data_IF_158169095321
#
_entry.id   IF_158169095321
#
_cell.length_a   1.000
_cell.length_b   1.000
_cell.length_c   1.000
_cell.angle_alpha   90.00
_cell.angle_beta   90.00
_cell.angle_gamma   90.00
#
_symmetry.space_group_name_H-M   'P 1'
#
loop_
_entity.id
_entity.type
_entity.pdbx_description
1 polymer ?
#
# COMPACT_ATOMS: atom_id res chain seq x y z
N UNK A 1 76.11 3.69 -12.96
CA UNK A 1 77.10 4.35 -11.87
C UNK A 1 76.29 6.06 -11.26
N UNK A 2 75.66 6.20 -10.24
CA UNK A 2 75.08 6.99 -9.38
C UNK A 2 74.62 8.36 -10.51
N UNK A 3 73.33 8.70 -9.99
CA UNK A 3 72.70 9.57 -9.69
C UNK A 3 73.14 11.17 -10.13
N UNK A 4 71.77 11.91 -10.42
CA UNK A 4 71.05 13.04 -10.07
C UNK A 4 70.30 13.96 -10.02
N UNK A 5 69.62 14.53 -8.81
CA UNK A 5 68.22 14.49 -7.93
C UNK A 5 67.62 15.56 -8.61
N UNK A 6 66.53 15.98 -8.30
CA UNK A 6 65.42 16.67 -8.13
C UNK A 6 64.37 17.04 -9.39
N UNK A 7 63.22 17.08 -9.00
CA UNK A 7 62.06 17.64 -8.49
C UNK A 7 60.36 16.48 -7.98
N UNK A 8 60.02 16.55 -6.57
CA UNK A 8 58.56 16.13 -6.68
C UNK A 8 57.50 17.18 -7.00
N UNK A 9 56.26 16.55 -6.79
CA UNK A 9 55.39 17.01 -6.56
C UNK A 9 54.43 16.13 -5.28
N UNK A 10 54.44 16.93 -4.38
CA UNK A 10 53.25 17.13 -3.45
C UNK A 10 51.99 16.10 -3.21
N UNK A 11 52.00 15.13 -2.22
CA UNK A 11 50.89 14.11 -2.64
C UNK A 11 49.64 15.22 -1.86
N UNK A 12 48.51 15.20 -3.12
CA UNK A 12 47.14 15.66 -2.88
C UNK A 12 46.40 14.51 -2.77
N UNK A 13 45.88 14.21 -1.09
CA UNK A 13 45.22 13.83 -0.14
C UNK A 13 44.02 13.99 -0.94
N UNK A 14 43.62 12.94 -1.50
CA UNK A 14 41.98 13.96 -2.69
C UNK A 14 40.65 12.44 -2.08
N UNK A 15 40.99 11.72 -0.93
CA UNK A 15 40.29 10.79 -0.17
C UNK A 15 39.37 11.05 0.65
N UNK A 16 38.89 12.16 1.06
CA UNK A 16 38.17 12.65 2.23
C UNK A 16 36.91 13.48 1.64
N UNK A 17 36.94 13.92 0.48
CA UNK A 17 35.70 14.90 0.23
C UNK A 17 35.01 14.30 -0.87
N UNK A 18 34.99 13.15 -1.30
CA UNK A 18 33.43 12.60 -2.11
C UNK A 18 32.61 11.80 -1.11
N UNK A 19 33.09 11.36 0.03
CA UNK A 19 31.57 10.93 0.84
C UNK A 19 30.93 11.36 1.33
N UNK A 20 31.34 12.87 1.94
CA UNK A 20 30.19 13.75 2.58
C UNK A 20 29.21 14.19 1.81
N UNK A 21 29.42 14.38 0.53
CA UNK A 21 28.14 14.74 -0.65
C UNK A 21 27.49 13.92 -0.96
N UNK A 22 27.96 12.13 -0.86
CA UNK A 22 27.16 11.59 -1.75
C UNK A 22 26.13 11.10 0.08
N UNK A 23 26.17 11.28 1.22
CA UNK A 23 25.24 11.17 2.02
C UNK A 23 24.31 11.87 2.51
N UNK A 24 24.87 13.71 2.19
CA UNK A 24 23.83 14.18 1.97
C UNK A 24 23.07 14.76 1.08
N UNK A 25 23.55 13.95 -0.18
CA UNK A 25 22.57 13.79 -1.59
C UNK A 25 21.74 12.68 -1.18
N UNK A 26 22.18 11.32 -0.56
CA UNK A 26 21.16 10.33 -0.37
C UNK A 26 19.97 10.86 0.96
N UNK A 27 20.65 11.82 1.60
CA UNK A 27 19.83 12.02 2.47
C UNK A 27 18.63 12.82 2.34
N UNK A 28 18.98 14.16 1.70
CA UNK A 28 17.74 15.30 0.56
C UNK A 28 17.04 14.29 -0.39
N UNK A 29 17.74 12.66 -0.96
CA UNK A 29 16.93 12.53 -1.92
C UNK A 29 15.85 11.53 -1.22
N UNK A 30 16.20 10.98 0.23
CA UNK A 30 15.16 10.80 1.28
C UNK A 30 14.33 11.57 1.64
N UNK A 31 14.61 12.47 1.67
CA UNK A 31 13.66 13.49 2.94
C UNK A 31 12.50 13.77 1.57
N UNK A 32 13.03 14.24 0.50
CA UNK A 32 12.23 14.61 -0.16
C UNK A 32 11.60 13.26 -1.32
N UNK A 33 11.65 12.28 -1.07
CA UNK A 33 10.96 11.16 -1.24
C UNK A 33 10.26 11.01 0.14
N UNK A 34 10.48 10.58 0.97
CA UNK A 34 9.81 10.58 2.32
C UNK A 34 8.34 12.12 2.09
N UNK A 35 8.66 13.25 1.91
CA UNK A 35 7.95 14.27 1.57
C UNK A 35 6.78 14.16 0.71
N UNK A 36 6.90 13.63 -0.33
CA UNK A 36 6.51 13.24 -1.31
C UNK A 36 5.92 12.14 -1.29
N UNK A 37 5.85 11.11 -0.98
CA UNK A 37 5.08 10.31 0.16
C UNK A 37 4.64 10.67 1.17
N UNK A 38 4.53 11.50 2.45
CA UNK A 38 4.09 11.85 2.43
C UNK A 38 2.90 12.69 2.74
N UNK A 39 2.77 13.38 1.37
CA UNK A 39 1.55 14.54 0.93
C UNK A 39 1.09 13.57 -0.27
N UNK A 40 1.36 13.01 -0.60
CA UNK A 40 0.89 12.18 -1.83
C UNK A 40 -0.04 10.73 -0.65
N UNK A 41 0.21 10.87 0.30
CA UNK A 41 -0.14 9.68 1.55
C UNK A 41 -1.17 10.44 2.17
N UNK A 42 -1.19 11.81 2.09
CA UNK A 42 -2.21 12.68 2.87
C UNK A 42 -3.10 13.18 2.07
N UNK A 43 -3.10 13.44 0.48
CA UNK A 43 -4.08 13.93 -0.69
C UNK A 43 -4.77 12.20 -0.60
N UNK A 44 -3.95 11.22 -0.97
CA UNK A 44 -4.44 9.79 -1.23
C UNK A 44 -5.89 9.49 0.13
N UNK A 45 -5.39 9.89 1.18
CA UNK A 45 -6.06 9.78 2.80
C UNK A 45 -7.21 10.49 2.60
N UNK A 46 -7.11 11.83 2.19
CA UNK A 46 -8.67 12.57 1.46
C UNK A 46 -9.42 11.97 0.49
N UNK A 47 -9.02 10.97 -0.38
CA UNK A 47 -9.82 10.46 -1.49
C UNK A 47 -11.03 9.69 -0.54
N UNK A 48 -10.11 8.23 -0.30
CA UNK A 48 -10.58 7.12 -0.12
C UNK A 48 -11.88 7.67 1.25
N UNK A 49 -11.85 9.29 1.86
CA UNK A 49 -12.64 9.32 3.03
C UNK A 49 -14.35 9.90 2.30
N UNK A 50 -14.28 10.04 0.95
CA UNK A 50 -15.32 9.98 0.02
C UNK A 50 -16.21 8.34 -0.40
N UNK A 51 -15.20 7.40 0.08
CA UNK A 51 -15.51 6.36 -0.22
C UNK A 51 -16.69 6.02 0.64
N UNK A 52 -17.94 5.77 0.66
CA UNK A 52 -19.34 5.69 1.70
C UNK A 52 -18.97 3.83 1.96
N UNK A 53 -19.70 4.04 3.43
CA UNK A 53 -19.73 2.42 4.14
C UNK A 53 -20.65 1.59 2.86
N UNK A 54 -21.55 2.23 2.32
CA UNK A 54 -22.22 1.34 1.35
C UNK A 54 -21.84 2.13 0.07
N UNK A 55 -20.95 1.82 -0.82
CA UNK A 55 -20.68 1.82 -2.08
C UNK A 55 -21.77 1.45 -2.86
N UNK A 56 -22.31 -0.15 -2.61
CA UNK A 56 -23.79 -0.20 -3.61
C UNK A 56 -24.77 0.32 -3.56
N UNK A 57 -25.10 1.46 -2.66
CA UNK A 57 -25.93 2.45 -2.60
C UNK A 57 -25.93 3.38 -3.56
N UNK A 58 -24.75 3.70 -4.02
CA UNK A 58 -24.79 4.64 -5.22
C UNK A 58 -25.20 4.34 -6.47
N UNK A 59 -25.74 5.16 -7.39
CA UNK A 59 -25.71 5.11 -8.62
C UNK A 59 -24.61 4.46 -9.34
N UNK A 60 -24.51 3.72 -10.60
CA UNK A 60 -23.75 2.54 -10.89
C UNK A 60 -22.87 3.65 -11.48
N UNK A 61 -23.06 5.11 -12.19
CA UNK A 61 -22.52 5.92 -13.18
C UNK A 61 -21.63 6.55 -11.97
N UNK A 62 -21.73 6.70 -10.53
CA UNK A 62 -21.20 7.21 -9.63
C UNK A 62 -20.18 6.15 -9.04
N UNK A 63 -20.77 5.31 -9.11
CA UNK A 63 -19.60 4.31 -8.29
C UNK A 63 -18.34 3.74 -9.69
N UNK A 64 -18.73 3.75 -11.14
CA UNK A 64 -18.08 3.82 -12.08
C UNK A 64 -16.61 4.69 -11.91
N UNK A 65 -17.06 6.15 -11.66
CA UNK A 65 -16.40 7.28 -11.20
C UNK A 65 -15.96 7.22 -10.30
N UNK A 66 -16.22 6.84 -9.35
CA UNK A 66 -15.82 7.05 -7.90
C UNK A 66 -14.46 6.05 -8.12
N UNK A 67 -14.38 4.67 -8.64
CA UNK A 67 -13.76 3.69 -8.77
C UNK A 67 -12.59 3.53 -10.34
N UNK A 68 -12.82 4.32 -10.74
CA UNK A 68 -11.97 4.58 -11.42
C UNK A 68 -11.05 5.89 -11.45
N UNK A 69 -11.25 6.34 -10.79
CA UNK A 69 -10.70 7.53 -9.89
C UNK A 69 -9.89 7.31 -8.82
N UNK A 70 -10.38 6.30 -8.20
CA UNK A 70 -9.15 5.46 -7.26
C UNK A 70 -8.61 5.02 -7.71
N UNK A 71 -8.58 3.75 -8.88
CA UNK A 71 -7.79 3.15 -9.87
C UNK A 71 -6.54 3.90 -10.08
N UNK A 72 -6.58 5.07 -10.68
CA UNK A 72 -5.65 6.47 -11.00
C UNK A 72 -5.15 6.62 -10.21
N UNK A 73 -5.68 7.15 -8.94
CA UNK A 73 -5.07 7.60 -7.41
C UNK A 73 -3.77 6.52 -7.07
N UNK A 74 -4.13 5.14 -7.14
CA UNK A 74 -3.25 3.91 -7.20
C UNK A 74 -2.57 3.83 -8.33
N UNK A 75 -2.31 4.53 -9.10
CA UNK A 75 -1.72 4.42 -10.10
C UNK A 75 -1.63 2.86 -10.76
N UNK A 76 -2.67 2.29 -10.92
CA UNK A 76 -3.26 0.88 -11.33
C UNK A 76 -2.95 1.25 -12.90
N UNK A 77 -2.46 0.01 -13.69
CA UNK A 77 -2.30 0.31 -15.07
C UNK A 77 -2.23 -1.29 -15.47
N UNK A 78 -2.95 -1.90 -16.43
CA UNK A 78 -3.32 -2.88 -17.31
C UNK A 78 -1.72 -3.67 -17.45
N UNK A 79 -0.67 -2.71 -17.86
CA UNK A 79 0.93 -3.29 -18.00
C UNK A 79 1.43 -3.46 -16.59
N UNK A 80 0.82 -3.00 -15.67
CA UNK A 80 1.56 -3.32 -14.24
C UNK A 80 0.64 -3.94 -13.09
N UNK A 81 0.20 -5.18 -13.10
CA UNK A 81 -0.61 -5.44 -11.88
C UNK A 81 -0.53 -5.15 -10.76
N UNK A 82 0.71 -4.58 -10.46
CA UNK A 82 1.06 -4.46 -8.83
C UNK A 82 0.49 -3.13 -8.95
N UNK A 83 -0.11 -2.06 -8.04
CA UNK A 83 -0.43 -0.53 -8.13
C UNK A 83 0.97 -0.06 -7.86
N UNK A 84 1.37 1.07 -8.49
CA UNK A 84 2.62 1.48 -8.02
C UNK A 84 1.94 2.60 -6.75
N UNK A 85 0.98 3.00 -6.43
CA UNK A 85 0.96 3.64 -5.12
C UNK A 85 -0.12 3.17 -4.29
N UNK A 86 0.41 2.65 -3.27
CA UNK A 86 -0.46 1.97 -2.50
C UNK A 86 -0.54 2.74 -1.17
N UNK A 87 -1.36 3.58 -1.13
CA UNK A 87 -2.02 4.56 0.06
C UNK A 87 -1.94 4.15 1.45
N UNK A 88 -1.40 4.89 2.43
CA UNK A 88 -1.15 3.89 3.24
C UNK A 88 -2.80 3.77 4.01
N UNK A 89 -3.20 2.46 5.21
CA UNK A 89 -4.46 2.68 6.11
C UNK A 89 -5.45 2.08 4.61
N UNK A 90 -4.87 1.96 3.34
CA UNK A 90 -6.40 1.86 2.62
C UNK A 90 -6.93 0.35 2.83
N UNK A 91 -6.27 -0.23 3.26
CA UNK A 91 -7.07 -1.83 3.79
C UNK A 91 -7.94 -1.71 5.08
N UNK A 92 -8.34 -0.40 5.71
CA UNK A 92 -9.64 -0.41 6.34
C UNK A 92 -10.77 -0.18 5.15
N UNK A 93 -10.54 0.04 4.27
CA UNK A 93 -11.82 0.16 3.05
C UNK A 93 -11.97 -1.14 2.37
N UNK A 94 -11.26 -1.87 2.94
CA UNK A 94 -11.26 -3.62 2.07
C UNK A 94 -13.16 -4.14 2.31
N UNK A 95 -13.79 -3.60 3.28
CA UNK A 95 -14.94 -4.46 2.83
C UNK A 95 -16.07 -3.81 2.04
N UNK A 96 -15.82 -2.30 1.36
CA UNK A 96 -16.35 -1.62 0.86
C UNK A 96 -16.39 -2.25 -0.82
N UNK A 97 -15.00 -2.55 -0.78
CA UNK A 97 -14.74 -3.07 -2.05
C UNK A 97 -14.91 -4.56 -2.93
N UNK A 98 -15.27 -5.55 -1.39
CA UNK A 98 -15.12 -6.73 -1.78
C UNK A 98 -16.97 -6.61 -1.98
N UNK A 99 -17.47 -5.87 -1.15
CA UNK A 99 -18.82 -5.96 -1.34
C UNK A 99 -19.52 -5.60 -3.17
N UNK A 100 -18.58 -4.56 -3.60
CA UNK A 100 -19.02 -4.72 -4.96
C UNK A 100 -18.42 -5.43 -6.03
N UNK A 101 -17.21 -6.20 -5.66
CA UNK A 101 -17.02 -7.43 -6.14
C UNK A 101 -17.92 -8.25 -6.45
N UNK A 102 -18.95 -9.00 -4.90
CA UNK A 102 -19.63 -9.49 -4.94
C UNK A 102 -21.06 -9.66 -5.58
N UNK A 103 -21.67 -8.00 -5.02
CA UNK A 103 -22.93 -7.56 -5.34
C UNK A 103 -22.89 -6.80 -6.37
N UNK A 104 -22.07 -5.92 -6.99
CA UNK A 104 -22.32 -5.46 -7.67
C UNK A 104 -22.72 -6.22 -9.49
N UNK A 105 -23.82 -5.76 -10.18
CA UNK A 105 -24.60 -6.24 -10.95
C UNK A 105 -23.52 -5.91 -12.51
N UNK A 106 -22.83 -5.09 -12.55
CA UNK A 106 -21.78 -4.68 -13.64
C UNK A 106 -20.81 -5.25 -13.64
N UNK A 107 -20.36 -6.04 -14.55
CA UNK A 107 -19.02 -6.50 -14.84
C UNK A 107 -17.57 -5.50 -14.45
N UNK A 108 -17.85 -4.42 -15.52
CA UNK A 108 -16.79 -3.41 -14.82
C UNK A 108 -16.54 -3.23 -13.91
N UNK A 109 -17.60 -2.95 -13.04
CA UNK A 109 -17.42 -2.54 -11.60
C UNK A 109 -16.86 -3.13 -10.40
N UNK A 110 -17.18 -4.99 -10.58
CA UNK A 110 -16.63 -6.09 -10.38
C UNK A 110 -15.08 -5.97 -10.41
N UNK A 111 -14.09 -5.48 -11.50
CA UNK A 111 -13.02 -5.94 -12.23
C UNK A 111 -12.13 -4.88 -11.99
N UNK A 112 -13.03 -3.70 -10.92
CA UNK A 112 -12.43 -2.66 -11.01
C UNK A 112 -12.16 -2.63 -9.28
N UNK A 113 -13.45 -3.01 -8.78
CA UNK A 113 -13.58 -3.37 -6.94
C UNK A 113 -12.57 -4.48 -6.77
N UNK A 114 -12.30 -5.56 -7.81
CA UNK A 114 -11.61 -6.62 -7.13
C UNK A 114 -10.18 -5.86 -7.06
N UNK A 115 -9.22 -5.27 -8.35
CA UNK A 115 -8.31 -4.82 -8.42
C UNK A 115 -7.90 -3.51 -6.92
N UNK A 116 -9.18 -3.04 -6.36
CA UNK A 116 -8.76 -2.04 -5.53
C UNK A 116 -9.34 -2.78 -3.95
N UNK A 117 -9.76 -4.21 -4.17
CA UNK A 117 -9.53 -5.03 -2.71
C UNK A 117 -7.91 -5.49 -2.83
N UNK A 118 -7.45 -6.14 -3.64
CA UNK A 118 -5.68 -6.59 -4.11
C UNK A 118 -5.12 -5.36 -3.69
N UNK A 119 -5.69 -4.06 -3.63
CA UNK A 119 -4.53 -2.78 -3.82
C UNK A 119 -4.67 -2.58 -1.70
N UNK A 120 -5.89 -2.76 -1.45
CA UNK A 120 -6.20 -2.86 0.14
C UNK A 120 -5.73 -3.72 1.07
N UNK A 121 -5.47 -5.18 0.65
CA UNK A 121 -5.15 -6.15 1.07
C UNK A 121 -3.42 -6.12 1.07
N UNK A 122 -2.60 -5.23 -0.03
CA UNK A 122 -1.24 -5.07 -0.25
C UNK A 122 -0.88 -3.76 0.96
N UNK A 123 -1.52 -2.92 1.02
CA UNK A 123 -1.40 -2.20 1.81
C UNK A 123 -0.92 -2.37 3.35
N UNK A 124 -1.19 -3.70 3.78
CA UNK A 124 -1.10 -4.09 4.81
C UNK A 124 0.48 -4.43 5.06
N UNK A 125 0.82 -4.56 4.03
CA UNK A 125 2.51 -5.16 3.84
C UNK A 125 2.47 -6.04 3.95
N UNK A 126 1.44 -7.23 4.51
CA UNK A 126 1.87 -8.46 5.08
C UNK A 126 1.87 -9.53 4.09
N UNK A 127 1.52 -9.49 2.98
CA UNK A 127 1.50 -10.07 1.58
C UNK A 127 2.59 -10.60 0.40
N UNK A 128 3.72 -9.61 0.89
CA UNK A 128 4.56 -9.38 0.58
C UNK A 128 4.85 -9.10 -0.86
N UNK A 129 3.85 -8.50 -1.55
CA UNK A 129 3.13 -8.19 -2.98
C UNK A 129 3.13 -9.51 -3.86
N UNK A 130 2.57 -10.17 -2.92
CA UNK A 130 2.18 -12.03 -3.43
C UNK A 130 0.30 -11.79 -4.18
N UNK A 131 0.44 -11.59 -5.43
CA UNK A 131 -1.01 -11.46 -5.71
C UNK A 131 -1.58 -12.78 -5.64
N UNK A 132 -0.99 -13.92 -5.68
CA UNK A 132 -1.09 -15.27 -6.11
C UNK A 132 -1.81 -15.77 -4.57
N UNK A 133 -0.96 -15.11 -3.36
CA UNK A 133 -1.81 -15.71 -2.22
C UNK A 133 -3.32 -14.48 -1.51
N UNK A 134 -2.90 -13.64 -2.73
CA UNK A 134 -4.32 -12.50 -2.15
C UNK A 134 -5.20 -13.40 -3.07
N UNK A 135 -5.39 -13.79 -4.33
CA UNK A 135 -6.06 -14.55 -5.27
C UNK A 135 -6.86 -15.72 -4.13
N UNK A 136 -6.10 -16.08 -3.72
CA UNK A 136 -6.53 -17.64 -3.17
C UNK A 136 -7.23 -17.10 -1.64
N UNK A 137 -7.44 -16.25 -1.47
CA UNK A 137 -8.24 -15.42 -0.11
C UNK A 137 -9.62 -15.19 -1.20
N UNK A 138 -9.36 -14.52 -2.23
CA UNK A 138 -10.80 -14.33 -2.81
C UNK A 138 -11.47 -15.80 -3.38
N UNK A 139 -10.14 -16.71 -4.11
CA UNK A 139 -11.21 -18.15 -3.98
C UNK A 139 -11.91 -18.71 -2.77
N UNK A 140 -11.93 -18.26 -1.75
CA UNK A 140 -12.77 -18.50 -0.22
C UNK A 140 -14.18 -18.09 0.10
N UNK A 141 -13.95 -16.45 -1.10
CA UNK A 141 -15.35 -15.72 -1.52
C UNK A 141 -16.11 -16.71 -1.36
N UNK A 142 -17.43 -16.84 -1.23
CA UNK A 142 -18.64 -17.13 -1.88
C UNK A 142 -19.25 -16.40 -3.06
N UNK A 143 -19.28 -16.88 -3.89
CA UNK A 143 -20.00 -16.19 -5.32
C UNK A 143 -18.46 -16.32 -6.23
N UNK A 144 -17.51 -15.73 -5.42
CA UNK A 144 -16.43 -15.22 -6.51
C UNK A 144 -15.91 -15.64 -7.80
N UNK A 145 -16.40 -17.24 -8.11
CA UNK A 145 -16.38 -18.01 -9.44
C UNK A 145 -17.75 -18.01 -9.99
N UNK A 146 -18.68 -17.67 -9.33
CA UNK A 146 -20.04 -18.27 -9.73
C UNK A 146 -20.95 -16.82 -10.94
N UNK A 147 -20.71 -16.85 -11.70
CA UNK A 147 -21.38 -15.82 -12.74
C UNK A 147 -23.36 -15.87 -12.77
N UNK A 148 -23.79 -16.85 -11.85
CA UNK A 148 -24.66 -17.09 -11.79
C UNK A 148 -25.97 -17.66 -10.31
N UNK A 149 -25.48 -17.27 -9.12
CA UNK A 149 -25.77 -17.89 -8.05
C UNK A 149 -27.74 -17.43 -8.14
N UNK A 150 -28.24 -18.48 -8.77
CA UNK A 150 -29.78 -18.86 -8.76
C UNK A 150 -30.26 -19.57 -7.47
N UNK A 151 -30.00 -18.43 -6.59
CA UNK A 151 -30.70 -19.44 -5.28
C UNK A 151 -31.75 -19.45 -5.28
N UNK A 152 -32.89 -20.21 -5.02
CA UNK A 152 -34.42 -19.99 -3.81
C UNK A 152 -34.48 -19.16 -2.87
N UNK A 153 -35.79 -19.01 -2.82
CA UNK A 153 -35.96 -17.85 -1.85
C UNK A 153 -35.80 -18.15 -0.29
N UNK A 154 -35.76 -19.27 0.20
CA UNK A 154 -35.41 -19.53 1.38
C UNK A 154 -34.06 -20.27 1.60
N UNK A 155 -33.43 -20.43 0.56
CA UNK A 155 -31.56 -20.39 0.67
C UNK A 155 -30.91 -19.02 0.87
N UNK A 156 -31.92 -18.05 0.17
CA UNK A 156 -30.79 -16.60 -0.29
C UNK A 156 -30.47 -16.54 1.07
N UNK A 157 -31.08 -16.68 2.34
CA UNK A 157 -31.05 -15.66 3.63
C UNK A 157 -29.96 -16.15 4.34
N UNK A 158 -29.90 -17.60 4.23
CA UNK A 158 -29.00 -18.73 4.86
C UNK A 158 -27.42 -18.20 4.04
N UNK A 159 -27.84 -18.36 2.86
CA UNK A 159 -26.26 -18.12 1.98
C UNK A 159 -25.83 -16.56 2.49
N UNK A 160 -26.40 -15.53 2.37
CA UNK A 160 -25.84 -14.13 2.30
C UNK A 160 -25.65 -14.04 3.89
N UNK A 161 -26.37 -14.86 5.20
CA UNK A 161 -25.76 -14.39 6.45
C UNK A 161 -24.49 -15.25 5.99
N UNK A 162 -23.82 -16.18 5.63
CA UNK A 162 -22.72 -17.20 5.96
C UNK A 162 -21.75 -16.32 4.76
N UNK A 163 -22.12 -15.51 4.02
CA UNK A 163 -21.34 -14.96 2.96
C UNK A 163 -21.06 -13.70 3.84
N UNK A 164 -22.14 -12.70 4.14
CA UNK A 164 -21.77 -11.31 5.37
C UNK A 164 -20.41 -12.39 6.54
N UNK A 165 -20.52 -13.24 6.95
CA UNK A 165 -19.67 -13.92 8.06
C UNK A 165 -18.43 -14.42 7.40
N UNK A 166 -18.12 -14.22 6.34
CA UNK A 166 -16.84 -15.03 5.68
C UNK A 166 -16.09 -13.54 5.44
N UNK A 167 -16.93 -12.35 4.18
CA UNK A 167 -16.57 -11.72 4.18
C UNK A 167 -15.95 -10.57 5.65
N UNK A 168 -16.88 -10.66 6.47
CA UNK A 168 -16.44 -10.23 7.71
C UNK A 168 -15.03 -10.49 8.51
N UNK A 169 -15.06 -11.75 8.04
CA UNK A 169 -13.65 -12.50 8.97
C UNK A 169 -12.56 -12.03 8.00
N UNK A 170 -12.57 -12.06 6.86
CA UNK A 170 -11.46 -11.50 6.03
C UNK A 170 -11.01 -9.94 6.18
N UNK A 171 -12.20 -9.15 6.45
CA UNK A 171 -12.15 -7.62 6.44
C UNK A 171 -11.41 -7.48 7.84
N UNK A 172 -11.75 -8.55 8.96
CA UNK A 172 -11.00 -7.92 10.42
C UNK A 172 -9.90 -8.84 10.33
N UNK A 173 -9.44 -10.03 9.78
CA UNK A 173 -7.92 -10.24 9.59
C UNK A 173 -7.27 -9.44 8.93
N UNK A 174 -7.39 -9.10 8.26
CA UNK A 174 -6.53 -8.23 7.03
C UNK A 174 -6.23 -6.62 8.12
N UNK A 175 -7.33 -6.07 8.53
CA UNK A 175 -7.06 -4.99 9.17
C UNK A 175 -6.99 -4.94 10.21
N UNK A 176 -6.97 -6.57 10.94
CA UNK A 176 -5.71 -6.85 12.51
C UNK A 176 -4.41 -6.87 12.15
N UNK A 177 -4.16 -7.56 10.88
CA UNK A 177 -2.82 -7.58 10.34
C UNK A 177 -2.63 -5.96 10.42
N UNK A 178 -2.95 -5.35 9.26
CA UNK A 178 -2.32 -4.44 9.30
C UNK A 178 -2.23 -3.12 10.39
N UNK A 179 -3.22 -3.00 11.49
CA UNK A 179 -2.98 -2.26 12.23
C UNK A 179 -1.86 -2.54 13.11
N UNK A 180 -1.52 -4.15 13.50
CA UNK A 180 -0.68 -4.77 14.21
C UNK A 180 0.83 -4.41 13.31
N UNK A 181 1.12 -4.66 12.39
CA UNK A 181 1.99 -3.99 11.79
C UNK A 181 2.01 -2.86 11.61
N UNK A 182 1.08 -1.59 11.57
CA UNK A 182 1.97 -0.23 11.64
C UNK A 182 2.12 0.16 13.24
N UNK A 183 1.18 -0.33 14.09
CA UNK A 183 2.14 -0.22 15.26
C UNK A 183 3.46 -0.40 15.92
N UNK A 184 3.83 -1.73 15.48
CA UNK A 184 5.18 -2.14 15.53
C UNK A 184 6.12 -1.30 14.38
N UNK A 185 6.52 -1.20 13.38
CA UNK A 185 5.99 0.35 13.05
C UNK A 185 6.76 0.75 13.22
N UNK A 186 5.81 1.59 13.78
CA UNK A 186 5.67 3.17 14.62
C UNK A 186 6.48 3.07 15.74
N UNK A 187 6.48 1.84 16.10
CA UNK A 187 7.56 1.67 17.45
C UNK A 187 9.13 1.70 17.30
N UNK A 188 9.22 0.81 16.01
CA UNK A 188 10.57 0.72 15.25
C UNK A 188 11.01 2.34 14.89
N UNK A 189 10.26 2.91 14.21
CA UNK A 189 10.60 4.40 13.80
C UNK A 189 10.56 5.26 14.94
N UNK A 190 10.04 5.02 16.29
CA UNK A 190 10.80 5.92 17.66
C UNK A 190 12.04 5.56 17.72
N UNK A 191 12.46 4.08 17.52
CA UNK A 191 13.40 3.53 18.32
C UNK A 191 15.25 4.25 17.15
N UNK A 192 14.74 4.07 16.15
CA UNK A 192 15.40 4.89 15.05
C UNK A 192 15.70 6.26 15.08
N UNK A 193 14.62 6.56 15.71
CA UNK A 193 15.11 8.16 15.86
C UNK A 193 15.73 8.64 16.84
N UNK A 194 15.25 7.51 17.82
CA UNK A 194 16.20 7.96 19.25
C UNK A 194 17.96 7.85 19.02
N UNK A 195 17.95 6.53 18.33
CA UNK A 195 19.41 6.07 18.09
C UNK A 195 19.96 7.64 17.08
N UNK A 196 19.48 8.07 16.34
CA UNK A 196 19.89 9.59 15.68
C UNK A 196 20.44 10.33 16.16
N UNK A 197 19.52 10.40 18.15
CA UNK A 197 19.81 11.68 18.54
C UNK A 197 20.89 11.46 19.46
N UNK A 198 21.52 10.17 19.75
CA UNK A 198 22.85 9.80 20.41
C UNK A 198 23.98 10.27 19.53
N UNK A 199 23.98 9.89 18.44
CA UNK A 199 25.51 10.38 17.58
C UNK A 199 25.07 11.60 17.82
N UNK A 200 24.57 12.87 17.96
CA UNK A 200 24.53 13.79 18.15
C UNK A 200 25.33 14.54 19.12
N UNK A 201 25.15 13.41 20.15
CA UNK A 201 25.88 14.00 21.86
C UNK A 201 27.09 12.99 21.67
N UNK A 202 27.29 11.98 21.18
CA UNK A 202 28.58 11.64 21.07
C UNK A 202 30.10 12.44 20.49
N UNK A 203 29.77 13.47 19.64
CA UNK A 203 31.07 14.44 19.66
C UNK A 203 31.74 15.53 20.37
N UNK A 204 31.14 15.27 21.75
CA UNK A 204 31.38 16.42 22.91
C UNK A 204 32.16 15.82 23.71
N UNK A 205 33.11 14.28 24.02
CA UNK A 205 33.66 14.49 25.00
C UNK A 205 34.99 14.52 24.53
#
# INVERSE_FOLDING_TARGET
MAIGILDGPQAFNNSQFNTKISLKAFGQQGLLAIEEEADNARSARGIFRFLPSNPLALPTILQQSLLSLLLELIGWSPKCKIPVRIPPLMYKHLQPFVNLLLYSPSRDIKDQAHILAQAAMLSTGAFDKNLREIGAWFLFLPGYKTGNIVVGDQGIEVFQNLFSVIVSFLCDAVSTVGNNLLKYWDVLRRHTCHLKGVEGNLSLI
#
